data_IF_808392854742
#
_entry.id   IF_808392854742
#
_cell.length_a   1.000
_cell.length_b   1.000
_cell.length_c   1.000
_cell.angle_alpha   90.00
_cell.angle_beta   90.00
_cell.angle_gamma   90.00
#
_symmetry.space_group_name_H-M   'P 1'
#
loop_
_entity.id
_entity.type
_entity.pdbx_description
1 polymer ?
#
# COMPACT_ATOMS: atom_id res chain seq x y z
N UNK A 1 -37.00 -0.60 -13.44
CA UNK A 1 -36.58 -0.21 -11.88
C UNK A 1 -35.35 -0.54 -11.50
N UNK A 2 -34.72 0.34 -11.85
CA UNK A 2 -33.07 0.57 -11.43
C UNK A 2 -32.95 -0.08 -9.78
N UNK A 3 -32.45 -1.36 -9.84
CA UNK A 3 -32.20 -1.92 -8.36
C UNK A 3 -30.46 -0.83 -7.89
N UNK A 4 -30.74 -0.32 -7.22
CA UNK A 4 -29.58 0.35 -6.64
C UNK A 4 -28.15 -0.83 -6.70
N UNK A 5 -26.97 0.08 -7.02
CA UNK A 5 -25.76 -0.75 -7.55
C UNK A 5 -25.54 -1.41 -6.11
N UNK A 6 -25.73 -0.76 -5.14
CA UNK A 6 -25.07 -1.49 -3.95
C UNK A 6 -25.49 -2.68 -3.48
N UNK A 7 -26.87 -2.66 -3.85
CA UNK A 7 -27.67 -4.16 -3.02
C UNK A 7 -27.21 -5.09 -4.17
N UNK A 8 -27.22 -4.83 -5.33
CA UNK A 8 -26.81 -5.74 -6.42
C UNK A 8 -25.13 -6.31 -5.96
N UNK A 9 -24.31 -5.57 -5.42
CA UNK A 9 -23.24 -6.06 -5.58
C UNK A 9 -23.15 -7.49 -4.22
N UNK A 10 -23.97 -7.22 -3.09
CA UNK A 10 -24.01 -7.59 -1.70
C UNK A 10 -24.96 -8.81 -1.76
N UNK A 11 -25.43 -9.16 -3.20
CA UNK A 11 -26.10 -10.37 -3.58
C UNK A 11 -25.21 -11.29 -4.94
N UNK A 12 -24.43 -10.57 -5.15
CA UNK A 12 -23.19 -11.13 -6.25
C UNK A 12 -22.17 -11.95 -4.80
N UNK A 13 -21.74 -11.08 -3.87
CA UNK A 13 -21.20 -11.54 -2.89
C UNK A 13 -21.76 -12.59 -2.34
N UNK A 14 -22.56 -12.13 -1.71
CA UNK A 14 -23.68 -13.74 -0.99
C UNK A 14 -23.68 -14.75 -2.27
N UNK A 15 -24.14 -15.24 -3.29
CA UNK A 15 -23.96 -15.90 -4.46
C UNK A 15 -22.78 -16.57 -4.50
N UNK A 16 -21.64 -15.87 -4.60
CA UNK A 16 -20.15 -16.09 -4.88
C UNK A 16 -20.04 -16.91 -3.42
N UNK A 17 -19.99 -16.44 -2.29
CA UNK A 17 -20.06 -17.42 -0.87
C UNK A 17 -20.49 -18.06 -0.48
N UNK A 18 -21.76 -18.56 -1.21
CA UNK A 18 -23.05 -19.84 -0.82
C UNK A 18 -23.16 -19.57 -0.20
N UNK A 19 -23.87 -18.18 0.25
CA UNK A 19 -25.19 -17.52 1.34
C UNK A 19 -26.07 -17.69 0.65
N UNK A 20 -26.56 -17.31 -0.37
CA UNK A 20 -27.96 -17.52 -1.09
C UNK A 20 -28.43 -18.89 -0.54
N UNK A 21 -29.52 -18.95 -0.36
CA UNK A 21 -30.32 -20.24 -0.23
C UNK A 21 -31.81 -19.92 -0.68
N UNK A 22 -32.25 -21.27 -1.01
CA UNK A 22 -33.98 -21.50 -1.54
C UNK A 22 -34.69 -20.69 -2.21
N UNK A 23 -35.56 -20.33 -2.11
CA UNK A 23 -35.82 -19.27 -3.43
C UNK A 23 -34.97 -18.09 -3.71
N UNK A 24 -34.14 -17.65 -3.06
CA UNK A 24 -33.40 -16.46 -3.28
C UNK A 24 -32.00 -16.57 -4.82
N UNK A 25 -31.62 -18.03 -4.24
CA UNK A 25 -31.19 -18.65 -4.96
C UNK A 25 -31.38 -18.94 -6.20
N UNK A 26 -32.63 -19.54 -6.09
CA UNK A 26 -33.21 -20.08 -7.43
C UNK A 26 -33.26 -18.90 -8.46
N UNK A 27 -33.94 -17.37 -7.69
CA UNK A 27 -34.13 -16.56 -8.62
C UNK A 27 -32.81 -15.41 -9.49
N UNK A 28 -31.58 -15.71 -8.52
CA UNK A 28 -30.84 -15.59 -8.78
C UNK A 28 -29.88 -16.00 -10.03
N UNK A 29 -29.73 -17.69 -9.83
CA UNK A 29 -29.40 -18.20 -11.11
C UNK A 29 -30.22 -18.08 -12.15
N UNK A 30 -32.02 -17.77 -12.18
CA UNK A 30 -32.64 -17.85 -13.42
C UNK A 30 -31.97 -16.26 -14.00
N UNK A 31 -31.75 -15.10 -13.14
CA UNK A 31 -31.79 -14.15 -13.39
C UNK A 31 -29.91 -14.00 -14.16
N UNK A 32 -29.20 -15.03 -13.29
CA UNK A 32 -27.88 -15.38 -14.52
C UNK A 32 -27.95 -15.77 -15.37
N UNK A 33 -28.51 -17.06 -16.10
CA UNK A 33 -28.75 -17.17 -17.10
C UNK A 33 -29.41 -16.45 -18.29
N UNK A 34 -30.00 -15.40 -17.61
CA UNK A 34 -30.52 -13.96 -19.08
C UNK A 34 -29.98 -13.03 -19.22
N UNK A 35 -28.89 -12.71 -17.74
CA UNK A 35 -28.60 -11.57 -18.09
C UNK A 35 -26.99 -11.76 -18.08
N UNK A 36 -26.41 -11.13 -19.04
CA UNK A 36 -24.69 -11.43 -19.76
C UNK A 36 -23.75 -10.77 -18.99
N UNK A 37 -24.12 -9.57 -18.55
CA UNK A 37 -24.02 -8.37 -17.66
C UNK A 37 -23.68 -8.70 -15.88
N UNK A 38 -24.51 -9.55 -15.78
CA UNK A 38 -24.74 -10.15 -14.42
C UNK A 38 -23.61 -11.28 -14.05
N UNK A 39 -23.64 -11.92 -15.15
CA UNK A 39 -22.59 -13.03 -15.47
C UNK A 39 -21.25 -12.29 -15.56
N UNK A 40 -20.47 -11.73 -15.78
CA UNK A 40 -19.49 -10.92 -16.23
C UNK A 40 -19.11 -10.71 -14.50
N UNK A 41 -20.15 -10.04 -14.33
CA UNK A 41 -20.00 -8.92 -12.53
C UNK A 41 -19.44 -10.47 -11.95
N UNK A 42 -20.39 -11.93 -12.30
CA UNK A 42 -20.24 -12.49 -10.98
C UNK A 42 -18.60 -13.53 -11.23
N UNK A 43 -18.08 -13.33 -12.49
CA UNK A 43 -17.26 -13.89 -12.64
C UNK A 43 -15.25 -13.17 -12.22
N UNK A 44 -16.11 -11.76 -12.29
CA UNK A 44 -14.85 -10.91 -11.61
C UNK A 44 -15.10 -11.35 -10.14
N UNK A 45 -16.04 -11.35 -9.77
CA UNK A 45 -15.99 -11.43 -8.08
C UNK A 45 -15.54 -12.98 -7.69
N UNK A 46 -15.76 -13.69 -8.33
CA UNK A 46 -15.16 -15.45 -8.23
C UNK A 46 -13.59 -15.36 -8.30
N UNK A 47 -13.28 -14.63 -9.49
CA UNK A 47 -11.26 -13.96 -9.77
C UNK A 47 -11.34 -13.62 -8.50
N UNK A 48 -11.77 -12.46 -7.90
CA UNK A 48 -11.27 -11.49 -6.96
C UNK A 48 -11.07 -12.70 -5.74
N UNK A 49 -11.98 -13.27 -5.53
CA UNK A 49 -12.42 -14.26 -4.33
C UNK A 49 -11.54 -15.77 -4.20
N UNK A 50 -11.09 -16.01 -5.04
CA UNK A 50 -10.46 -16.95 -5.39
C UNK A 50 -8.55 -16.36 -5.38
N UNK A 51 -8.81 -15.33 -5.94
CA UNK A 51 -7.24 -14.79 -5.71
C UNK A 51 -6.79 -14.46 -4.17
N UNK A 52 -7.91 -13.50 -3.23
CA UNK A 52 -7.80 -13.50 -1.99
C UNK A 52 -7.33 -14.70 -1.32
N UNK A 53 -8.33 -15.62 -1.60
CA UNK A 53 -8.32 -17.07 -0.50
C UNK A 53 -6.45 -17.50 -0.83
N UNK A 54 -6.65 -17.67 -1.99
CA UNK A 54 -4.79 -18.13 -2.43
C UNK A 54 -4.10 -17.44 -1.82
N UNK A 55 -3.96 -16.15 -1.66
CA UNK A 55 -2.98 -15.02 -1.14
C UNK A 55 -2.82 -15.70 0.62
N UNK A 56 -3.79 -15.74 1.26
CA UNK A 56 -4.07 -16.11 2.62
C UNK A 56 -3.85 -17.60 3.01
N UNK A 57 -4.12 -18.81 1.86
CA UNK A 57 -3.03 -19.99 1.84
C UNK A 57 -1.92 -19.82 2.05
N UNK A 58 -1.16 -18.93 0.79
CA UNK A 58 0.11 -19.13 0.56
C UNK A 58 0.87 -18.11 2.42
N UNK A 59 0.33 -17.30 2.88
CA UNK A 59 0.83 -16.88 3.66
C UNK A 59 0.29 -17.38 4.88
N UNK A 60 -0.45 -19.13 4.88
CA UNK A 60 -0.63 -19.33 5.84
C UNK A 60 0.54 -20.60 5.76
N UNK A 61 0.52 -21.30 4.86
CA UNK A 61 1.40 -22.06 4.57
C UNK A 61 3.05 -21.90 4.98
N UNK A 62 3.48 -20.30 4.52
CA UNK A 62 4.77 -19.82 4.80
C UNK A 62 4.93 -19.33 6.43
N UNK A 63 4.01 -19.32 7.31
CA UNK A 63 3.39 -19.05 8.99
C UNK A 63 3.91 -20.44 8.91
N UNK A 64 3.35 -21.33 8.87
CA UNK A 64 3.44 -22.98 9.34
C UNK A 64 4.99 -23.24 9.31
N UNK A 65 5.64 -23.32 7.99
CA UNK A 65 7.03 -23.29 7.70
C UNK A 65 8.25 -22.99 8.27
N UNK A 66 7.57 -21.41 9.29
CA UNK A 66 8.76 -20.81 10.13
C UNK A 66 8.20 -20.89 11.61
N UNK A 67 7.05 -21.32 11.63
CA UNK A 67 7.07 -22.13 12.63
C UNK A 67 7.62 -23.50 13.16
N UNK A 68 7.50 -24.54 12.02
CA UNK A 68 7.55 -25.48 12.71
C UNK A 68 9.67 -25.89 12.29
N UNK A 69 10.13 -24.87 11.40
CA UNK A 69 11.67 -24.61 11.23
C UNK A 69 12.37 -24.15 12.73
N UNK A 70 11.65 -23.24 13.21
CA UNK A 70 11.96 -23.01 14.55
C UNK A 70 12.21 -23.66 15.52
N UNK A 71 11.00 -24.55 15.73
CA UNK A 71 10.90 -25.54 16.36
C UNK A 71 12.16 -26.94 16.59
N UNK A 72 12.72 -26.76 15.32
CA UNK A 72 13.48 -27.89 15.40
C UNK A 72 14.54 -27.40 15.77
N UNK A 73 15.05 -26.04 15.25
CA UNK A 73 16.48 -25.79 15.58
C UNK A 73 16.76 -25.66 17.72
N UNK A 74 15.17 -25.55 17.68
CA UNK A 74 15.24 -25.58 19.64
C UNK A 74 15.63 -27.04 20.07
N UNK A 75 15.19 -27.96 19.57
CA UNK A 75 15.44 -29.33 19.74
C UNK A 75 16.95 -30.01 19.72
N UNK A 76 17.73 -29.43 19.04
CA UNK A 76 19.10 -29.58 18.58
C UNK A 76 20.54 -29.47 19.46
N UNK A 77 19.84 -28.27 20.72
CA UNK A 77 20.50 -27.33 21.72
C UNK A 77 19.88 -27.64 23.06
N UNK A 78 19.28 -28.69 23.53
CA UNK A 78 19.30 -28.95 24.82
C UNK A 78 19.09 -30.33 25.37
N UNK A 79 20.05 -31.15 25.52
CA UNK A 79 20.43 -31.99 26.86
C UNK A 79 19.32 -31.33 28.08
N UNK A 80 18.37 -32.20 28.19
CA UNK A 80 17.61 -32.31 29.99
C UNK A 80 18.40 -31.23 31.18
N UNK A 81 17.44 -30.35 30.90
CA UNK A 81 16.77 -30.04 32.40
C UNK A 81 15.00 -29.67 32.55
N UNK A 82 14.60 -29.66 33.42
CA UNK A 82 13.17 -29.42 34.06
C UNK A 82 12.35 -28.69 33.05
N UNK A 83 11.26 -28.91 32.85
CA UNK A 83 10.14 -27.77 32.20
C UNK A 83 10.05 -26.95 33.00
N UNK A 84 10.60 -25.55 32.57
CA UNK A 84 9.88 -24.36 33.08
C UNK A 84 8.33 -23.93 32.20
N UNK A 85 7.33 -23.79 32.52
CA UNK A 85 6.18 -22.98 32.65
C UNK A 85 6.32 -20.88 31.45
N UNK A 86 6.25 -21.75 30.10
CA UNK A 86 6.46 -20.41 29.52
C UNK A 86 4.91 -19.55 29.33
N UNK A 87 5.34 -18.15 29.38
CA UNK A 87 3.88 -17.13 30.17
C UNK A 87 3.70 -16.59 28.49
N UNK A 88 2.88 -17.05 28.00
CA UNK A 88 1.82 -16.77 26.50
C UNK A 88 2.42 -15.31 26.61
N UNK A 89 3.37 -14.64 26.05
CA UNK A 89 3.11 -13.12 25.42
C UNK A 89 2.85 -12.13 24.72
N UNK A 90 1.13 -11.90 24.80
CA UNK A 90 0.35 -11.16 24.00
C UNK A 90 0.89 -10.21 23.06
N UNK A 91 1.91 -9.78 23.60
CA UNK A 91 2.30 -8.10 22.94
C UNK A 91 2.53 -7.90 21.84
N UNK A 92 3.10 -9.24 20.84
CA UNK A 92 3.38 -8.61 19.57
C UNK A 92 2.42 -9.06 18.41
N UNK A 93 1.58 -9.49 18.58
CA UNK A 93 0.30 -9.50 18.00
C UNK A 93 -0.30 -8.70 17.21
N UNK A 94 -0.35 -7.53 18.37
CA UNK A 94 -0.91 -6.07 18.07
C UNK A 94 -0.49 -5.13 16.97
N UNK A 95 1.03 -5.15 16.69
CA UNK A 95 1.99 -4.46 15.47
C UNK A 95 1.50 -5.25 14.62
N UNK A 96 1.24 -6.28 13.71
CA UNK A 96 1.18 -7.12 12.95
C UNK A 96 -0.52 -6.15 12.24
N UNK A 97 -1.08 -6.01 13.58
CA UNK A 97 -2.54 -5.78 12.53
C UNK A 97 -2.09 -4.56 12.23
N UNK A 98 -1.69 -3.43 12.93
CA UNK A 98 -1.48 -2.13 12.56
C UNK A 98 -0.43 -1.46 11.72
N UNK A 99 0.47 -2.82 10.99
CA UNK A 99 0.74 -2.06 9.93
C UNK A 99 0.41 -2.33 8.48
N UNK A 100 -0.91 -3.31 8.90
CA UNK A 100 -2.16 -3.37 7.90
C UNK A 100 -2.88 -1.80 7.64
N UNK A 101 -2.92 -2.01 8.85
CA UNK A 101 -4.01 -0.34 8.56
C UNK A 101 -3.22 0.89 8.54
N UNK A 102 -1.79 1.00 8.29
CA UNK A 102 -1.07 2.04 7.55
C UNK A 102 -1.28 2.04 6.27
N UNK A 103 -1.15 1.12 5.22
CA UNK A 103 -0.98 0.67 4.59
C UNK A 103 -2.47 1.21 3.73
N UNK A 104 -3.92 1.15 4.38
CA UNK A 104 -4.57 1.40 3.78
C UNK A 104 -5.24 2.93 4.92
N UNK A 105 -4.82 3.05 5.69
CA UNK A 105 -5.00 4.89 6.43
C UNK A 105 -4.17 5.68 4.96
N UNK A 106 -2.82 5.30 4.47
CA UNK A 106 -1.71 6.26 4.05
C UNK A 106 -2.18 6.02 2.68
N UNK A 107 -2.66 4.71 1.98
CA UNK A 107 -3.92 4.79 0.66
C UNK A 107 -4.51 5.52 0.84
N UNK A 108 -5.26 5.88 1.50
CA UNK A 108 -6.88 6.58 1.57
C UNK A 108 -6.16 8.21 1.53
N UNK A 109 -5.12 8.60 2.83
CA UNK A 109 -4.73 10.09 2.72
C UNK A 109 -4.05 10.70 1.30
N UNK A 110 -3.29 9.66 0.57
CA UNK A 110 -2.18 10.16 -0.55
C UNK A 110 -3.71 9.86 -1.41
N UNK A 111 -4.36 9.10 -1.84
CA UNK A 111 -5.89 9.26 -2.84
C UNK A 111 -6.12 10.48 -2.91
N UNK A 112 -6.85 11.30 -1.11
CA UNK A 112 -7.76 12.33 -1.29
C UNK A 112 -6.54 13.51 -1.72
N UNK A 113 -5.42 13.51 -1.07
CA UNK A 113 -4.38 14.70 -1.37
C UNK A 113 -3.92 14.81 -3.00
N UNK A 114 -3.63 13.53 -3.57
CA UNK A 114 -2.72 13.40 -4.85
C UNK A 114 -4.02 14.03 -5.71
N UNK A 115 -5.35 13.98 -5.59
CA UNK A 115 -6.68 14.65 -6.67
C UNK A 115 -6.85 16.22 -6.48
N UNK A 116 -5.76 16.85 -5.73
CA UNK A 116 -6.46 18.48 -5.57
C UNK A 116 -5.10 18.87 -6.17
N UNK A 117 -4.01 18.60 -6.67
CA UNK A 117 -2.44 19.22 -6.99
C UNK A 117 -1.71 18.61 -7.89
N UNK A 118 -2.17 17.86 -9.28
CA UNK A 118 -1.69 17.48 -9.87
C UNK A 118 -0.27 17.90 -10.77
N UNK A 119 0.53 17.06 -10.52
CA UNK A 119 1.58 17.81 -11.53
C UNK A 119 0.61 18.41 -12.80
N UNK A 120 1.19 19.42 -13.63
CA UNK A 120 0.84 20.25 -14.76
C UNK A 120 0.79 18.92 -16.00
N UNK A 121 0.12 18.76 -17.04
CA UNK A 121 -0.27 18.01 -18.21
C UNK A 121 1.29 18.30 -18.64
N UNK A 122 1.64 19.26 -19.20
CA UNK A 122 2.67 19.49 -19.79
C UNK A 122 3.98 18.88 -19.20
N UNK A 123 4.07 18.73 -17.62
CA UNK A 123 5.40 18.06 -16.76
C UNK A 123 4.93 16.76 -16.99
N UNK A 124 4.05 15.78 -16.70
CA UNK A 124 3.47 14.42 -17.18
C UNK A 124 3.70 13.80 -18.86
N UNK A 125 3.27 14.48 -19.78
CA UNK A 125 3.57 14.55 -20.84
C UNK A 125 5.20 14.46 -20.76
N UNK A 126 5.68 15.43 -20.72
CA UNK A 126 7.73 15.14 -20.44
C UNK A 126 8.38 14.41 -20.00
N UNK A 127 7.51 13.57 -18.91
CA UNK A 127 8.27 12.39 -18.17
C UNK A 127 7.51 11.48 -19.06
N UNK A 128 6.27 11.13 -19.78
CA UNK A 128 5.78 10.22 -20.57
C UNK A 128 6.37 10.03 -21.74
N UNK A 129 6.94 11.06 -22.36
CA UNK A 129 7.28 10.93 -23.79
C UNK A 129 8.88 10.24 -23.93
N UNK A 130 9.49 9.35 -23.07
CA UNK A 130 9.66 8.77 -23.50
C UNK A 130 10.24 7.01 -22.69
N UNK A 131 9.12 6.92 -21.86
CA UNK A 131 8.90 5.44 -21.42
C UNK A 131 8.15 5.24 -21.94
N UNK A 132 7.22 5.32 -23.09
CA UNK A 132 5.76 4.36 -23.92
C UNK A 132 4.86 4.40 -22.92
N UNK A 133 5.20 4.75 -21.94
CA UNK A 133 3.97 4.86 -20.74
C UNK A 133 3.77 6.20 -20.12
N UNK A 134 2.08 6.17 -20.42
CA UNK A 134 1.26 7.43 -19.50
C UNK A 134 1.32 6.89 -17.85
N UNK A 135 2.31 7.64 -17.54
CA UNK A 135 3.03 7.34 -16.14
C UNK A 135 1.40 8.44 -15.45
N UNK A 136 0.50 8.57 -15.77
CA UNK A 136 -1.23 8.99 -14.99
C UNK A 136 -1.68 8.26 -13.97
N UNK A 137 -1.49 7.07 -13.53
CA UNK A 137 -1.92 6.12 -13.23
C UNK A 137 -1.09 5.58 -11.56
N UNK A 138 -0.32 6.51 -10.96
CA UNK A 138 0.19 6.51 -9.93
C UNK A 138 -0.65 7.26 -9.03
N UNK A 139 -1.96 8.37 -9.59
CA UNK A 139 -2.37 9.38 -8.91
C UNK A 139 -3.86 9.10 -9.17
N UNK A 140 -4.33 8.28 -9.85
CA UNK A 140 -6.26 7.43 -9.84
C UNK A 140 -6.10 6.34 -8.89
N UNK A 141 -6.43 6.99 -7.88
CA UNK A 141 -7.32 6.30 -7.49
C UNK A 141 -7.68 4.92 -6.92
N UNK A 142 -6.93 4.21 -6.27
CA UNK A 142 -7.22 2.76 -5.86
C UNK A 142 -5.09 2.44 -5.44
N UNK A 143 -5.10 2.28 -4.44
CA UNK A 143 -3.75 1.58 -3.54
C UNK A 143 -3.44 0.42 -4.33
N UNK A 144 -4.32 -0.99 -4.94
CA UNK A 144 -4.26 -1.50 -5.71
C UNK A 144 -3.86 -1.58 -6.95
N UNK A 145 -4.19 -0.53 -7.61
CA UNK A 145 -3.70 0.02 -8.81
C UNK A 145 -2.43 0.38 -8.78
N UNK A 146 -1.92 0.65 -7.82
CA UNK A 146 -0.53 1.02 -7.67
C UNK A 146 0.81 0.42 -7.62
N UNK A 147 0.49 -0.83 -6.53
CA UNK A 147 0.56 -2.06 -6.69
C UNK A 147 0.84 -3.05 -7.81
N UNK A 148 -0.07 -2.75 -8.46
CA UNK A 148 -0.26 -3.66 -10.13
C UNK A 148 0.86 -2.99 -10.36
N UNK A 149 0.56 -1.70 -10.72
CA UNK A 149 1.68 -0.82 -12.04
C UNK A 149 3.08 -0.96 -11.47
N UNK A 150 3.45 -1.06 -9.87
CA UNK A 150 4.78 -1.06 -9.38
C UNK A 150 4.88 -2.52 -10.13
N UNK A 151 4.30 -3.46 -9.60
CA UNK A 151 4.66 -4.55 -10.10
C UNK A 151 4.88 -5.08 -11.46
N UNK A 152 4.20 -4.42 -12.36
CA UNK A 152 4.22 -4.53 -14.05
C UNK A 152 5.83 -3.18 -14.21
N UNK A 153 5.70 -2.35 -14.01
CA UNK A 153 7.45 -1.56 -13.85
C UNK A 153 8.58 -2.47 -13.41
N UNK A 154 8.32 -3.11 -11.95
CA UNK A 154 9.50 -4.30 -12.22
C UNK A 154 9.88 -5.11 -13.27
N UNK A 155 8.49 -5.81 -13.42
CA UNK A 155 8.03 -7.35 -14.23
C UNK A 155 9.16 -6.77 -15.51
N UNK A 156 9.00 -5.64 -16.30
CA UNK A 156 8.84 -4.93 -17.49
C UNK A 156 10.95 -4.39 -17.18
N UNK A 157 11.09 -4.11 -16.34
CA UNK A 157 12.68 -4.06 -15.98
C UNK A 157 12.54 -2.33 -16.40
N UNK A 158 11.29 -1.57 -16.22
CA UNK A 158 11.33 -0.18 -16.40
C UNK A 158 10.61 0.60 -14.84
N UNK A 159 11.02 -0.11 -13.84
CA UNK A 159 11.28 0.72 -13.02
C UNK A 159 12.50 1.19 -12.82
N UNK A 160 14.00 0.36 -13.12
CA UNK A 160 14.66 1.43 -12.43
C UNK A 160 15.04 2.18 -13.86
N UNK A 161 14.29 2.44 -15.39
CA UNK A 161 14.20 3.53 -15.96
C UNK A 161 13.84 4.45 -15.64
N UNK A 162 13.06 4.36 -14.68
CA UNK A 162 11.50 5.73 -14.50
C UNK A 162 12.64 6.17 -12.90
N UNK A 163 13.25 5.40 -12.83
CA UNK A 163 14.25 5.72 -11.37
C UNK A 163 15.44 6.75 -11.71
N UNK A 164 16.31 6.18 -12.87
CA UNK A 164 17.25 6.65 -13.25
C UNK A 164 16.82 7.88 -14.17
N UNK A 165 15.70 8.14 -14.68
CA UNK A 165 15.18 9.59 -15.38
C UNK A 165 14.87 10.32 -14.77
N UNK A 166 13.88 9.71 -13.62
CA UNK A 166 13.54 10.94 -12.72
C UNK A 166 15.01 11.28 -11.52
N UNK A 167 15.71 10.74 -11.64
CA UNK A 167 17.00 11.00 -10.75
C UNK A 167 17.87 12.13 -12.02
N UNK A 168 17.90 11.84 -13.00
CA UNK A 168 18.34 12.69 -14.70
C UNK A 168 17.35 14.30 -14.16
N UNK A 169 16.37 14.10 -14.18
CA UNK A 169 15.33 15.55 -14.42
C UNK A 169 15.92 15.97 -13.11
N UNK A 170 15.96 15.72 -11.99
CA UNK A 170 16.09 16.63 -10.71
C UNK A 170 17.93 17.07 -10.74
N UNK A 171 18.50 16.17 -12.10
CA UNK A 171 19.79 16.94 -11.86
C UNK A 171 19.73 18.08 -12.74
N UNK A 172 19.32 18.47 -13.59
CA UNK A 172 18.88 19.67 -14.83
C UNK A 172 18.46 20.91 -14.11
N UNK A 173 19.64 21.85 -14.02
CA UNK A 173 18.89 23.10 -13.52
C UNK A 173 17.83 23.48 -14.76
N UNK A 174 16.89 23.25 -14.60
CA UNK A 174 15.85 23.82 -15.45
C UNK A 174 14.94 24.35 -14.20
N UNK A 175 14.04 25.04 -14.90
CA UNK A 175 12.65 25.64 -14.41
C UNK A 175 11.56 24.54 -13.71
N UNK A 176 11.55 23.52 -14.57
CA UNK A 176 10.94 22.55 -13.96
C UNK A 176 11.50 21.94 -12.72
N UNK A 177 12.51 21.07 -13.01
CA UNK A 177 13.78 21.06 -11.49
C UNK A 177 13.53 22.02 -10.32
N UNK A 178 13.33 23.35 -11.06
CA UNK A 178 12.88 23.65 -9.05
C UNK A 178 11.69 23.88 -8.84
N UNK A 179 10.72 24.12 -10.04
CA UNK A 179 9.07 23.98 -9.51
C UNK A 179 8.88 22.33 -8.96
N UNK A 180 9.32 21.17 -9.39
CA UNK A 180 9.35 20.19 -9.36
C UNK A 180 9.85 19.09 -8.52
N UNK A 181 11.30 20.04 -7.97
CA UNK A 181 12.32 19.10 -7.62
C UNK A 181 11.63 18.40 -6.16
N UNK A 182 11.01 18.62 -5.08
CA UNK A 182 10.25 18.40 -3.89
C UNK A 182 8.91 17.24 -4.23
N UNK A 183 7.94 17.18 -5.34
CA UNK A 183 7.09 16.38 -5.63
C UNK A 183 7.73 14.69 -5.82
N UNK A 184 9.09 15.35 -7.09
CA UNK A 184 9.56 13.78 -8.12
C UNK A 184 10.56 12.86 -6.69
N UNK A 185 10.90 14.29 -5.87
CA UNK A 185 11.95 13.28 -4.37
C UNK A 185 10.65 12.65 -3.94
N UNK A 186 9.27 13.35 -3.56
CA UNK A 186 8.48 12.52 -2.56
C UNK A 186 8.33 11.22 -3.10
N UNK A 187 7.61 11.10 -4.79
CA UNK A 187 7.76 9.88 -5.45
C UNK A 187 8.66 9.17 -5.37
N UNK A 188 9.41 9.15 -5.71
CA UNK A 188 10.66 8.35 -5.70
C UNK A 188 10.57 7.86 -4.48
N UNK A 189 10.92 8.50 -2.86
CA UNK A 189 10.55 7.88 -1.88
C UNK A 189 9.75 7.34 -1.79
N UNK A 190 8.25 7.17 -2.29
CA UNK A 190 7.25 6.19 -2.06
C UNK A 190 7.42 5.20 -2.60
N UNK A 191 8.24 5.13 -3.59
CA UNK A 191 8.10 4.37 -4.66
C UNK A 191 9.25 3.16 -3.81
N UNK A 192 10.20 3.81 -3.03
CA UNK A 192 11.58 3.02 -2.20
C UNK A 192 10.92 2.19 -0.97
N UNK A 193 9.76 3.13 -0.29
CA UNK A 193 8.91 2.68 0.68
C UNK A 193 8.22 0.85 0.55
N UNK A 194 7.67 1.39 -1.46
CA UNK A 194 6.76 0.08 -1.77
C UNK A 194 7.95 -1.08 -2.17
N UNK A 195 9.04 -0.65 -2.29
CA UNK A 195 10.16 -1.67 -2.33
C UNK A 195 10.62 -2.44 -1.61
N UNK A 196 10.29 -2.00 -0.24
CA UNK A 196 11.25 -2.30 1.04
C UNK A 196 12.25 -1.54 1.24
N UNK A 197 12.55 -1.10 0.19
CA UNK A 197 14.33 0.05 0.72
C UNK A 197 14.29 1.33 1.52
N UNK A 198 13.82 1.22 2.33
CA UNK A 198 13.52 2.53 3.56
C UNK A 198 15.05 3.11 3.39
N UNK A 199 16.36 2.82 3.16
CA UNK A 199 17.41 3.47 3.15
C UNK A 199 17.99 4.82 2.36
N UNK A 200 17.36 4.13 1.11
CA UNK A 200 17.08 4.58 -0.16
C UNK A 200 15.90 5.51 0.28
N UNK A 201 15.04 5.34 0.14
CA UNK A 201 13.82 6.23 0.60
C UNK A 201 14.13 7.69 1.64
N UNK A 202 14.74 7.27 2.46
CA UNK A 202 15.44 8.43 3.35
C UNK A 202 16.41 9.27 2.65
N UNK A 203 17.61 8.61 1.64
CA UNK A 203 18.47 9.40 1.25
C UNK A 203 17.65 10.13 0.63
N UNK A 204 16.40 9.78 -0.11
CA UNK A 204 15.99 10.58 -1.58
C UNK A 204 15.28 11.56 -0.51
N UNK A 205 14.57 11.31 0.68
CA UNK A 205 14.10 12.26 1.36
C UNK A 205 15.17 13.67 2.06
N UNK A 206 16.44 13.02 1.98
CA UNK A 206 17.39 13.62 2.40
C UNK A 206 18.08 14.80 1.49
N UNK A 207 17.66 14.70 0.36
CA UNK A 207 17.99 15.47 -0.81
C UNK A 207 17.16 16.39 -1.13
N UNK A 208 15.89 16.99 -0.07
CA UNK A 208 14.72 17.80 -0.34
C UNK A 208 15.22 18.98 -0.23
N UNK A 209 15.24 19.97 -1.19
CA UNK A 209 15.97 21.40 -1.08
C UNK A 209 16.10 22.42 0.09
N UNK A 210 15.19 22.63 0.62
CA UNK A 210 14.12 23.81 1.29
C UNK A 210 13.84 22.99 2.97
N UNK A 211 14.48 22.86 3.87
CA UNK A 211 13.87 21.93 4.55
C UNK A 211 12.54 22.79 5.93
N UNK A 212 12.55 24.54 5.49
CA UNK A 212 11.55 25.19 6.04
C UNK A 212 10.44 25.30 5.26
N UNK A 213 10.45 25.26 4.07
CA UNK A 213 9.35 25.00 3.11
C UNK A 213 8.62 23.49 3.58
N UNK A 214 9.42 22.65 4.52
CA UNK A 214 8.86 21.62 5.09
C UNK A 214 8.31 21.41 6.39
N UNK A 215 7.05 22.30 6.20
CA UNK A 215 5.46 22.78 7.34
C UNK A 215 5.01 22.25 6.44
N UNK A 216 5.36 21.16 5.52
CA UNK A 216 4.12 20.42 4.47
C UNK A 216 4.46 19.35 5.05
N UNK A 217 3.43 18.52 6.03
CA UNK A 217 2.82 17.78 6.54
C UNK A 217 3.10 15.67 5.62
N UNK A 218 3.48 15.75 4.35
CA UNK A 218 3.91 14.92 3.64
C UNK A 218 5.18 14.09 3.80
N UNK A 219 6.32 15.10 3.83
CA UNK A 219 7.62 14.83 4.41
C UNK A 219 7.63 14.39 5.91
N UNK A 220 6.78 14.99 6.49
CA UNK A 220 6.83 14.78 8.02
C UNK A 220 6.12 12.79 8.08
N UNK A 221 4.97 12.67 7.65
CA UNK A 221 4.23 11.37 7.43
C UNK A 221 5.11 10.20 6.90
N UNK A 222 6.02 10.68 5.91
CA UNK A 222 6.85 9.60 4.81
C UNK A 222 8.04 9.16 5.85
N UNK A 223 8.41 10.38 6.45
CA UNK A 223 9.51 10.03 7.45
C UNK A 223 9.27 9.19 9.13
N UNK A 224 7.97 9.34 9.16
CA UNK A 224 7.06 8.71 10.06
C UNK A 224 7.39 7.33 9.62
N UNK A 225 6.64 6.56 8.60
CA UNK A 225 6.83 6.03 7.78
C UNK A 225 7.88 4.97 7.54
N UNK A 226 9.18 6.00 7.63
CA UNK A 226 10.08 5.32 7.50
C UNK A 226 10.67 4.72 9.03
N UNK A 227 10.46 5.69 10.02
CA UNK A 227 11.29 5.25 11.12
C UNK A 227 10.46 4.37 12.00
N UNK A 228 8.87 3.91 10.86
CA UNK A 228 8.16 2.77 11.29
C UNK A 228 8.82 1.21 10.56
N UNK A 229 8.91 1.57 9.82
CA UNK A 229 9.60 0.32 9.11
C UNK A 229 11.07 -0.20 9.53
N UNK A 230 11.77 0.93 10.15
CA UNK A 230 12.86 0.41 11.06
C UNK A 230 13.11 0.32 11.80
N UNK A 231 11.79 0.33 13.10
CA UNK A 231 11.14 0.03 14.18
C UNK A 231 11.83 0.85 15.50
N UNK A 232 12.05 2.06 14.87
CA UNK A 232 12.71 2.94 15.30
C UNK A 232 11.54 4.57 16.18
N UNK A 233 10.62 3.45 16.55
CA UNK A 233 9.16 4.01 17.73
C UNK A 233 9.90 5.86 17.76
N UNK A 234 10.70 5.67 18.36
CA UNK A 234 10.94 7.05 18.96
C UNK A 234 11.16 8.50 18.09
N UNK A 235 11.45 8.10 16.77
CA UNK A 235 11.75 8.90 15.58
C UNK A 235 10.68 8.86 14.95
N UNK A 236 9.47 8.03 14.94
CA UNK A 236 8.20 8.24 14.39
C UNK A 236 7.46 8.97 15.24
N UNK A 237 7.19 8.77 16.47
CA UNK A 237 6.22 10.14 17.59
C UNK A 237 6.81 11.10 17.27
N UNK A 238 8.49 11.12 17.16
CA UNK A 238 8.80 12.45 17.00
C UNK A 238 7.95 13.43 15.85
N UNK A 239 8.32 12.43 14.56
CA UNK A 239 7.90 12.71 13.45
C UNK A 239 6.34 13.02 13.20
N UNK A 240 5.60 12.22 13.94
CA UNK A 240 4.01 12.40 13.85
C UNK A 240 3.65 13.66 14.64
N UNK A 241 4.45 13.68 15.87
CA UNK A 241 4.11 15.13 16.78
C UNK A 241 4.42 16.34 15.84
N UNK A 242 5.60 16.52 15.08
CA UNK A 242 5.80 17.30 14.22
C UNK A 242 4.34 17.81 13.45
N UNK A 243 4.39 16.90 12.22
CA UNK A 243 3.00 16.69 11.66
C UNK A 243 1.70 17.63 12.14
N UNK A 244 1.71 16.66 13.59
CA UNK A 244 0.53 16.96 14.62
C UNK A 244 0.16 18.43 14.87
N UNK A 245 1.20 18.76 15.45
CA UNK A 245 1.74 20.61 16.00
C UNK A 245 1.55 20.89 14.28
N UNK A 246 1.73 20.72 12.82
CA UNK A 246 1.75 21.32 12.05
C UNK A 246 0.39 21.41 11.20
N UNK A 247 -1.07 20.92 12.25
CA UNK A 247 -2.12 20.69 11.60
C UNK A 247 -2.50 19.44 10.50
N UNK A 248 -1.91 18.57 10.21
CA UNK A 248 -1.93 18.09 8.96
C UNK A 248 -1.76 16.25 9.07
N UNK A 249 -1.04 16.15 10.53
CA UNK A 249 -1.70 14.83 10.37
C UNK A 249 -2.67 13.94 10.93
N UNK A 250 -2.87 13.39 9.69
CA UNK A 250 -4.28 12.33 9.27
C UNK A 250 -4.72 12.07 10.80
N UNK A 251 -6.07 12.14 10.88
CA UNK A 251 -6.65 11.75 12.56
C UNK A 251 -6.56 10.01 12.64
N UNK A 252 -6.71 9.48 11.85
CA UNK A 252 -6.03 8.00 11.97
C UNK A 252 -4.66 7.65 12.55
N UNK A 253 -3.54 8.68 11.87
CA UNK A 253 -2.25 8.15 12.80
C UNK A 253 -2.14 9.16 14.00
N UNK A 254 -3.73 9.75 14.35
CA UNK A 254 -2.99 10.21 15.58
C UNK A 254 -3.09 9.17 16.83
N UNK A 255 -4.01 7.92 16.70
CA UNK A 255 -4.10 6.98 17.44
C UNK A 255 -2.63 6.23 18.14
N UNK A 256 -1.56 6.77 17.09
CA UNK A 256 -0.25 6.20 17.12
C UNK A 256 0.81 6.73 18.09
N UNK A 257 0.55 8.00 18.61
CA UNK A 257 0.67 8.74 19.32
C UNK A 257 0.98 8.34 20.80
N UNK A 258 -0.25 7.73 21.12
CA UNK A 258 -0.27 7.02 22.23
C UNK A 258 0.28 5.79 22.40
#
# INVERSE_FOLDING_TARGET
MHEPDFQRLERIEAYVSGKLGGEELRTFESELAQDERLRAEVEVERTLSGTLQRGQELRFRDLVQRVSGAQEQKTTQSGVSETPVIPIQHGRWKWLAAAASVALVVGLALQQWVGGNGLPADALAELNAGTGYEFSGLRSGAADDLDDQLNELRRTGQLEAYLERSGELLKKDTAFARQFHDPVILDRAIVWLRLNEPDKAMAELTALRDPQRWENCEAAVVRGLVGALQDNRSRVQEEFRRADRAGCLPGDLREWMD
#
